data_IF_793704716423
#
_entry.id   IF_793704716423
#
_cell.length_a   1.000
_cell.length_b   1.000
_cell.length_c   1.000
_cell.angle_alpha   90.00
_cell.angle_beta   90.00
_cell.angle_gamma   90.00
#
_symmetry.space_group_name_H-M   'P 1'
#
loop_
_entity.id
_entity.type
_entity.pdbx_description
1 polymer ?
#
# COMPACT_ATOMS: atom_id res chain seq x y z
N UNK A 1 -31.36 -0.59 -1.15
CA UNK A 1 -30.42 -0.21 -1.60
C UNK A 1 -28.87 -1.18 -1.70
N UNK A 2 -28.22 -1.31 -2.40
CA UNK A 2 -27.03 -1.59 -2.42
C UNK A 2 -26.19 -0.73 -1.75
N UNK A 3 -25.79 -1.74 -0.48
CA UNK A 3 -24.63 -0.90 0.40
C UNK A 3 -23.23 -0.57 -0.03
N UNK A 4 -22.83 0.49 -0.39
CA UNK A 4 -21.83 0.47 -1.26
C UNK A 4 -20.68 0.13 -0.21
N UNK A 5 -19.69 -0.79 -0.71
CA UNK A 5 -18.61 -2.00 0.04
C UNK A 5 -17.49 -1.00 -0.05
N UNK A 6 -16.88 -0.64 0.75
CA UNK A 6 -15.75 0.36 0.81
C UNK A 6 -14.62 0.17 0.01
N UNK A 7 -14.62 -1.12 -0.86
CA UNK A 7 -13.76 -1.19 -1.30
C UNK A 7 -14.11 -1.07 -3.11
N UNK A 8 -15.38 -0.55 -3.33
CA UNK A 8 -15.47 0.09 -4.13
C UNK A 8 -15.12 1.49 -4.72
N UNK A 9 -14.57 2.34 -3.97
CA UNK A 9 -13.81 3.54 -3.35
C UNK A 9 -12.39 3.62 -3.76
N UNK A 10 -12.12 2.38 -4.27
CA UNK A 10 -10.51 1.60 -4.44
C UNK A 10 -10.09 2.02 -5.74
N UNK A 11 -9.34 2.98 -6.30
CA UNK A 11 -9.02 2.97 -7.99
C UNK A 11 -8.58 1.61 -8.57
N UNK A 12 -9.10 1.35 -9.73
CA UNK A 12 -8.44 -0.07 -10.44
C UNK A 12 -6.95 -0.15 -10.42
N UNK A 13 -6.09 0.71 -10.01
CA UNK A 13 -4.35 0.96 -10.41
C UNK A 13 -3.95 0.88 -8.82
N UNK A 14 -4.79 0.43 -8.02
CA UNK A 14 -4.39 0.00 -6.69
C UNK A 14 -4.41 -1.03 -6.41
N UNK A 15 -3.70 -2.00 -6.22
CA UNK A 15 -3.65 -3.35 -5.81
C UNK A 15 -3.19 -3.58 -4.39
N UNK A 16 -3.76 -4.33 -3.70
CA UNK A 16 -3.38 -4.95 -2.19
C UNK A 16 -2.37 -6.33 -2.23
N UNK A 17 -1.73 -6.09 -2.10
CA UNK A 17 -1.17 -7.48 -1.12
C UNK A 17 -2.08 -8.35 -0.01
N UNK A 18 -2.21 -9.17 -0.37
CA UNK A 18 -3.76 -9.91 0.24
C UNK A 18 -3.39 -9.64 1.94
N UNK A 19 -2.19 -9.55 2.40
CA UNK A 19 -2.16 -9.12 3.84
C UNK A 19 -2.04 -7.86 3.69
N UNK A 20 -1.96 -7.15 3.27
CA UNK A 20 -2.28 -5.57 3.35
C UNK A 20 -3.76 -5.40 3.29
N UNK A 21 -4.84 -6.16 2.23
CA UNK A 21 -5.90 -6.19 2.59
C UNK A 21 -6.39 -6.42 3.94
N UNK A 22 -5.80 -7.49 4.79
CA UNK A 22 -6.23 -7.55 6.03
C UNK A 22 -5.95 -6.49 7.13
N UNK A 23 -4.93 -5.54 6.54
CA UNK A 23 -4.65 -4.56 7.46
C UNK A 23 -5.38 -3.47 7.43
N UNK A 24 -5.63 -3.43 5.95
CA UNK A 24 -6.80 -2.03 5.69
C UNK A 24 -8.35 -2.33 7.00
N UNK A 25 -8.49 -4.29 6.67
CA UNK A 25 -9.75 -4.34 7.49
C UNK A 25 -9.62 -3.69 8.71
N UNK A 26 -8.40 -4.36 9.44
CA UNK A 26 -8.53 -4.41 11.05
C UNK A 26 -8.62 -2.60 11.16
N UNK A 27 -8.34 -1.59 10.78
CA UNK A 27 -8.67 -0.21 10.92
C UNK A 27 -10.23 -0.07 10.76
N UNK A 28 -10.58 0.75 12.17
CA UNK A 28 -12.26 1.44 12.03
C UNK A 28 -12.34 1.87 11.18
N UNK A 29 -13.58 1.97 10.81
CA UNK A 29 -14.41 2.69 9.83
C UNK A 29 -13.90 4.27 9.74
N UNK A 30 -13.73 4.76 10.15
CA UNK A 30 -12.96 6.54 10.05
C UNK A 30 -11.84 6.12 9.35
N UNK A 31 -10.66 5.50 9.87
CA UNK A 31 -9.32 5.10 9.42
C UNK A 31 -9.52 4.64 8.09
N UNK A 32 -10.64 3.66 7.52
CA UNK A 32 -10.81 3.23 6.70
C UNK A 32 -10.87 4.34 5.49
N UNK A 33 -11.94 5.21 6.02
CA UNK A 33 -12.57 5.95 5.22
C UNK A 33 -11.06 7.22 4.99
N UNK A 34 -10.58 7.56 5.42
CA UNK A 34 -8.82 8.21 5.35
C UNK A 34 -7.88 7.55 4.53
N UNK A 35 -7.35 6.36 5.31
CA UNK A 35 -6.69 5.45 4.33
C UNK A 35 -7.31 6.04 2.80
N UNK A 36 -8.45 4.93 2.35
CA UNK A 36 -9.27 5.37 0.81
C UNK A 36 -8.78 7.01 0.28
N UNK A 37 -9.25 7.86 0.98
CA UNK A 37 -8.66 9.21 0.06
C UNK A 37 -7.44 9.23 0.36
N UNK A 38 -6.02 8.58 0.71
CA UNK A 38 -5.23 8.65 0.33
C UNK A 38 -4.52 7.74 -0.60
N UNK A 39 -5.45 6.52 -0.87
CA UNK A 39 -5.17 5.66 -1.95
C UNK A 39 -5.80 6.14 -3.32
N UNK A 40 -6.80 6.93 -3.36
CA UNK A 40 -7.25 7.19 -4.18
C UNK A 40 -6.39 8.91 -4.78
N UNK A 41 -5.65 9.37 -3.84
CA UNK A 41 -3.99 10.25 -3.87
C UNK A 41 -3.33 9.88 -4.86
N UNK A 42 -2.83 8.58 -4.37
CA UNK A 42 -1.89 7.87 -4.68
C UNK A 42 -2.12 7.31 -5.88
N UNK A 43 -3.30 6.64 -6.20
CA UNK A 43 -3.51 6.71 -7.74
C UNK A 43 -3.23 7.30 -9.09
N UNK A 44 -3.33 8.31 -8.49
CA UNK A 44 -3.17 9.76 -9.70
C UNK A 44 -1.39 9.99 -10.12
N UNK A 45 -0.65 9.52 -8.97
CA UNK A 45 1.31 9.66 -9.25
C UNK A 45 1.38 8.84 -8.41
N UNK A 46 1.68 7.27 -8.23
CA UNK A 46 1.76 6.86 -7.34
C UNK A 46 3.53 6.43 -7.30
N UNK A 47 4.13 6.57 -8.54
CA UNK A 47 5.92 7.11 -8.35
C UNK A 47 6.39 8.34 -7.40
N UNK A 48 5.45 9.21 -7.93
CA UNK A 48 5.75 11.03 -7.39
C UNK A 48 5.40 11.18 -6.17
N UNK A 49 4.40 10.77 -5.37
CA UNK A 49 3.57 10.89 -3.99
C UNK A 49 4.43 10.01 -3.24
N UNK A 50 4.19 10.41 -1.52
CA UNK A 50 5.22 9.72 -0.85
C UNK A 50 6.66 9.77 -0.78
N UNK A 51 7.18 9.52 0.72
CA UNK A 51 8.75 9.58 0.50
C UNK A 51 9.39 7.85 -0.16
N UNK A 52 9.87 7.82 -0.98
CA UNK A 52 11.05 6.37 -1.07
C UNK A 52 11.60 6.17 0.61
N UNK A 53 11.64 4.77 0.26
CA UNK A 53 12.15 4.29 1.31
C UNK A 53 13.86 4.23 1.37
N UNK A 54 14.55 3.74 1.79
CA UNK A 54 16.35 3.25 1.52
C UNK A 54 16.35 1.77 1.86
N UNK A 55 17.25 1.43 1.50
CA UNK A 55 18.02 0.14 2.04
C UNK A 55 18.37 0.19 3.40
N UNK A 56 18.18 -0.27 4.27
CA UNK A 56 19.05 -0.55 5.44
C UNK A 56 18.88 -1.76 5.40
N UNK A 57 20.48 -2.48 6.78
CA UNK A 57 20.17 -3.83 6.53
C UNK A 57 19.28 -4.87 6.74
N UNK A 58 19.05 -4.53 7.83
CA UNK A 58 17.45 -5.20 8.54
C UNK A 58 15.88 -4.84 7.77
N UNK A 59 16.22 -3.90 6.97
CA UNK A 59 14.79 -3.30 6.48
C UNK A 59 15.29 -3.11 5.11
N UNK A 60 15.26 -3.91 3.99
CA UNK A 60 15.92 -3.54 2.39
C UNK A 60 14.67 -3.53 2.06
N UNK A 61 13.70 -1.72 1.96
CA UNK A 61 12.76 -1.19 1.49
C UNK A 61 12.69 -0.59 0.37
N UNK A 62 13.91 -0.58 -0.37
CA UNK A 62 14.29 0.15 -1.55
C UNK A 62 13.16 -0.29 -2.73
N UNK A 63 12.79 0.73 -3.45
CA UNK A 63 11.54 0.36 -4.65
C UNK A 63 10.25 0.38 -3.60
N UNK A 64 10.09 0.59 -2.51
CA UNK A 64 9.08 0.98 -1.62
C UNK A 64 8.82 2.37 -1.72
N UNK A 65 7.51 2.86 -1.56
CA UNK A 65 7.68 4.22 -0.72
C UNK A 65 6.66 4.28 0.44
N UNK A 66 5.96 5.33 1.00
CA UNK A 66 6.06 5.98 2.15
C UNK A 66 4.97 6.58 2.50
N UNK A 67 3.74 6.83 3.32
CA UNK A 67 3.05 8.23 3.32
C UNK A 67 2.34 8.06 4.53
N UNK A 68 2.50 9.51 5.39
CA UNK A 68 1.03 9.20 6.51
C UNK A 68 -0.06 9.59 6.68
N UNK A 69 -1.09 8.40 6.91
CA UNK A 69 -2.53 9.18 7.53
C UNK A 69 -2.70 9.70 8.69
N UNK A 70 -3.81 10.20 8.87
CA UNK A 70 -4.74 9.80 10.22
C UNK A 70 -3.63 11.30 11.09
N UNK A 71 -2.94 11.97 11.13
CA UNK A 71 -2.38 13.04 11.76
C UNK A 71 -0.72 12.74 12.23
N UNK A 72 -0.31 11.69 11.00
CA UNK A 72 0.50 10.71 11.39
C UNK A 72 0.77 9.48 12.22
N UNK A 73 -0.63 9.49 12.82
CA UNK A 73 -0.79 7.40 13.16
C UNK A 73 -0.76 6.95 12.73
N UNK A 74 -1.19 6.30 11.31
CA UNK A 74 -1.18 5.52 10.56
C UNK A 74 0.08 5.72 9.60
N UNK A 75 0.72 4.95 8.86
CA UNK A 75 1.32 4.53 7.31
C UNK A 75 1.41 3.67 6.35
N UNK A 76 0.56 4.25 5.36
CA UNK A 76 0.84 3.34 4.27
C UNK A 76 2.41 2.89 3.66
N UNK A 77 2.44 1.98 2.82
CA UNK A 77 3.83 1.26 2.60
C UNK A 77 3.27 0.59 1.26
N UNK A 78 3.57 0.84 -0.14
CA UNK A 78 3.41 0.74 -1.58
C UNK A 78 4.85 0.70 -2.55
N UNK A 79 4.63 -0.35 -3.03
CA UNK A 79 5.75 -0.18 -4.16
C UNK A 79 5.18 -0.02 -5.65
N UNK A 80 5.40 0.50 -6.52
CA UNK A 80 5.14 0.78 -8.12
C UNK A 80 5.45 0.55 -8.83
N UNK A 81 4.78 -0.23 -9.84
CA UNK A 81 4.93 -1.20 -11.12
C UNK A 81 4.30 -0.88 -12.13
N UNK A 82 4.96 -0.92 -13.52
CA UNK A 82 4.62 -0.18 -14.59
C UNK A 82 4.25 -1.40 -15.60
N UNK A 83 2.86 -0.91 -16.10
CA UNK A 83 2.51 -1.73 -16.87
C UNK A 83 2.81 -1.41 -18.29
N UNK A 84 3.47 -0.32 -18.69
CA UNK A 84 3.67 0.49 -20.10
C UNK A 84 1.95 1.02 -20.13
N UNK A 85 0.96 0.75 -19.64
CA UNK A 85 0.00 1.91 -19.94
C UNK A 85 -0.30 3.04 -18.69
N UNK A 86 -0.47 2.54 -17.55
CA UNK A 86 -0.31 2.99 -16.17
C UNK A 86 0.03 2.68 -14.43
N UNK A 87 0.88 3.23 -14.17
CA UNK A 87 0.87 3.23 -12.81
C UNK A 87 0.32 2.10 -12.22
N UNK A 88 0.90 1.04 -11.57
CA UNK A 88 -0.16 0.39 -10.71
C UNK A 88 0.95 0.54 -9.11
N UNK A 89 0.12 1.11 -8.45
CA UNK A 89 0.68 0.90 -6.94
C UNK A 89 -0.07 -0.04 -5.99
N UNK A 90 1.15 -1.08 -5.92
CA UNK A 90 1.12 -2.31 -5.03
C UNK A 90 0.85 -1.90 -3.50
N UNK A 91 0.11 -1.74 -2.83
CA UNK A 91 -0.10 -1.33 -1.37
C UNK A 91 0.46 -2.96 -0.87
N UNK A 92 1.72 -2.72 -0.36
CA UNK A 92 2.59 -3.78 0.25
C UNK A 92 2.11 -3.87 2.16
N UNK A 93 1.46 -2.48 2.83
CA UNK A 93 1.37 -2.71 3.99
C UNK A 93 0.65 -1.70 4.69
N UNK A 94 -0.17 -1.67 5.47
CA UNK A 94 -1.54 -0.20 6.39
C UNK A 94 -0.75 -0.82 7.99
N UNK A 95 0.06 0.09 8.84
CA UNK A 95 0.23 -0.35 10.21
C UNK A 95 0.02 1.05 11.15
N UNK A 96 -0.46 1.10 11.77
CA UNK A 96 -0.47 2.33 13.06
C UNK A 96 0.95 2.66 12.99
N UNK A 97 1.72 4.42 13.57
CA UNK A 97 2.93 4.40 13.85
C UNK A 97 3.23 3.74 15.51
N UNK A 98 3.87 2.85 15.18
CA UNK A 98 4.85 2.38 16.71
C UNK A 98 6.03 2.40 15.66
N UNK A 99 6.74 3.05 16.16
CA UNK A 99 8.16 3.22 15.72
C UNK A 99 8.74 2.53 14.04
N UNK A 100 8.91 1.41 14.61
CA UNK A 100 9.22 0.02 13.11
C UNK A 100 8.29 -0.64 12.72
N UNK A 101 7.15 -0.57 13.12
CA UNK A 101 5.75 -2.23 13.00
C UNK A 101 5.96 -2.02 11.54
N UNK A 102 5.60 -1.10 10.98
CA UNK A 102 5.26 -0.48 9.54
C UNK A 102 6.34 -1.17 8.66
N UNK A 103 7.43 -1.12 8.99
CA UNK A 103 8.73 -1.18 7.75
C UNK A 103 8.74 -2.63 8.13
N UNK A 104 9.65 -3.09 9.59
CA UNK A 104 9.58 -4.64 9.95
C UNK A 104 8.32 -5.40 9.35
N UNK A 105 6.98 -5.38 9.25
CA UNK A 105 6.11 -5.77 8.85
C UNK A 105 6.44 -6.21 7.18
N UNK A 106 6.26 -5.03 6.23
CA UNK A 106 6.62 -4.97 5.01
C UNK A 106 8.17 -5.83 4.75
N UNK A 107 9.08 -5.44 5.19
CA UNK A 107 10.25 -6.20 5.30
C UNK A 107 10.00 -7.65 5.63
N UNK A 108 9.52 -8.33 6.36
CA UNK A 108 9.65 -9.43 6.58
C UNK A 108 8.28 -10.42 5.41
N UNK A 109 7.54 -9.60 5.10
CA UNK A 109 6.63 -10.48 4.23
C UNK A 109 7.25 -10.19 2.47
N UNK A 110 8.47 -8.95 2.45
CA UNK A 110 8.65 -8.43 1.33
C UNK A 110 9.11 -9.63 -0.06
N UNK A 111 9.43 -10.61 0.06
CA UNK A 111 9.78 -11.80 -1.11
C UNK A 111 8.18 -12.44 -1.57
N UNK A 112 7.28 -12.47 -0.42
CA UNK A 112 5.93 -12.94 -0.99
C UNK A 112 5.29 -11.83 -1.31
N UNK A 113 5.12 -10.59 -1.40
CA UNK A 113 4.83 -9.15 -1.97
C UNK A 113 5.62 -9.52 -3.26
N UNK A 114 6.74 -9.58 -3.41
CA UNK A 114 7.41 -9.67 -5.21
C UNK A 114 6.78 -10.88 -5.97
N UNK A 115 7.00 -12.01 -5.22
CA UNK A 115 5.97 -12.96 -5.69
C UNK A 115 4.52 -12.63 -6.31
N UNK A 116 3.88 -11.93 -5.46
CA UNK A 116 2.82 -11.48 -5.30
C UNK A 116 2.83 -10.96 -6.91
N UNK A 117 3.50 -9.88 -6.98
CA UNK A 117 3.64 -8.86 -7.74
C UNK A 117 4.24 -9.58 -9.51
N UNK A 118 5.04 -10.52 -9.65
CA UNK A 118 5.15 -11.20 -10.67
C UNK A 118 4.02 -12.07 -11.50
N UNK A 119 3.10 -12.43 -10.41
CA UNK A 119 2.15 -13.58 -10.44
C UNK A 119 1.21 -12.61 -11.55
N UNK A 120 1.24 -11.51 -10.63
CA UNK A 120 -0.08 -10.11 -11.07
C UNK A 120 0.28 -9.82 -12.35
N UNK A 121 1.76 -9.32 -13.32
CA UNK A 121 2.02 -9.39 -13.84
C UNK A 121 1.89 -10.26 -15.43
N UNK A 122 2.11 -11.35 -14.89
CA UNK A 122 1.93 -13.20 -15.70
C UNK A 122 0.78 -12.66 -16.08
N UNK A 123 -0.44 -12.57 -15.81
CA UNK A 123 -1.63 -12.98 -15.63
C UNK A 123 -2.34 -11.66 -16.68
N UNK A 124 -1.74 -10.64 -16.84
CA UNK A 124 -2.41 -9.00 -17.58
C UNK A 124 -1.63 -9.29 -19.35
#
# INVERSE_FOLDING_TARGET
MPSLKMSDLIPDNIMFYPEAMEDFYCLDKGRQIMVIKVLQKISLAPSKLGKPLENHPNRPLAGFRSTYVDNKSIRIIWTVKNSGIVEIAVIAGIAERNDLLAYTLVASRRQDIYKFIEELLEKR
#
